data_IF_678233075900
#
_entry.id   IF_678233075900
#
_cell.length_a   1.000
_cell.length_b   1.000
_cell.length_c   1.000
_cell.angle_alpha   90.00
_cell.angle_beta   90.00
_cell.angle_gamma   90.00
#
_symmetry.space_group_name_H-M   'P 1'
#
loop_
_entity.id
_entity.type
_entity.pdbx_description
1 polymer ?
#
# COMPACT_ATOMS: atom_id res chain seq x y z
N UNK A 1 12.75 -11.50 19.60
CA UNK A 1 14.08 -10.82 19.10
C UNK A 1 15.12 -11.56 19.93
N UNK A 2 16.45 -12.05 19.25
CA UNK A 2 17.08 -12.82 19.81
C UNK A 2 18.30 -11.38 20.80
N UNK A 3 18.21 -11.56 22.09
CA UNK A 3 19.62 -10.89 22.34
C UNK A 3 20.74 -10.91 22.57
N UNK A 4 21.46 -12.49 22.16
CA UNK A 4 22.64 -13.01 22.48
C UNK A 4 22.87 -13.06 20.61
N UNK A 5 22.32 -12.48 19.74
CA UNK A 5 22.72 -11.90 18.70
C UNK A 5 23.17 -10.67 18.54
N UNK A 6 24.39 -10.00 18.08
CA UNK A 6 24.41 -8.12 17.51
C UNK A 6 23.48 -7.92 16.42
N UNK A 7 22.99 -7.04 16.86
CA UNK A 7 21.70 -6.55 15.31
C UNK A 7 21.91 -6.82 14.31
N UNK A 8 23.31 -6.15 13.97
CA UNK A 8 23.61 -6.31 12.91
C UNK A 8 23.53 -7.92 11.63
N UNK A 9 23.58 -8.59 13.00
CA UNK A 9 23.64 -10.19 12.35
C UNK A 9 22.47 -10.91 12.46
N UNK A 10 21.47 -10.16 13.05
CA UNK A 10 20.19 -10.82 13.48
C UNK A 10 19.28 -11.48 11.85
N UNK A 11 19.96 -10.73 10.94
CA UNK A 11 19.24 -10.69 9.56
C UNK A 11 17.92 -9.77 8.92
N UNK A 12 17.74 -10.08 7.86
CA UNK A 12 16.33 -9.55 7.91
C UNK A 12 16.00 -10.16 6.74
N UNK A 13 14.19 -9.95 6.64
CA UNK A 13 14.28 -10.66 5.26
C UNK A 13 13.39 -9.45 4.26
N UNK A 14 13.90 -9.85 2.98
CA UNK A 14 13.51 -9.06 1.81
C UNK A 14 12.24 -9.79 1.22
N UNK A 15 11.69 -9.17 0.00
CA UNK A 15 10.86 -9.59 -0.41
C UNK A 15 10.29 -9.02 -2.08
N UNK A 16 9.78 -9.62 -2.87
CA UNK A 16 9.54 -8.44 -4.02
C UNK A 16 8.34 -8.22 -4.17
N UNK A 17 8.10 -6.08 -4.45
CA UNK A 17 6.88 -5.67 -4.03
C UNK A 17 6.44 -5.91 -5.58
N UNK A 18 4.92 -6.29 -5.44
CA UNK A 18 4.62 -6.43 -6.91
C UNK A 18 3.96 -4.59 -7.71
N UNK A 19 3.72 -4.10 -8.07
CA UNK A 19 3.05 -3.12 -8.40
C UNK A 19 2.36 -3.10 -9.83
N UNK A 20 1.24 -2.82 -9.85
CA UNK A 20 0.02 -2.75 -10.63
C UNK A 20 0.20 -1.68 -12.06
N UNK A 21 -0.44 -1.58 -13.29
CA UNK A 21 0.01 -0.66 -14.74
C UNK A 21 -1.34 0.68 -13.63
N UNK A 22 -0.60 1.98 -13.49
CA UNK A 22 -1.69 3.47 -13.48
C UNK A 22 -1.40 3.47 -12.10
N UNK A 23 -0.74 2.74 -10.96
CA UNK A 23 -0.60 3.03 -9.74
C UNK A 23 -0.38 4.56 -9.10
N UNK A 24 -0.82 5.36 -8.21
CA UNK A 24 -0.41 6.06 -7.66
C UNK A 24 0.11 6.31 -6.24
N UNK A 25 1.39 6.10 -6.11
CA UNK A 25 1.88 6.04 -4.56
C UNK A 25 2.43 7.40 -4.24
N UNK A 26 1.92 8.29 -3.72
CA UNK A 26 1.67 9.88 -2.79
C UNK A 26 3.39 10.02 -1.90
N UNK A 27 3.33 10.67 -1.76
CA UNK A 27 5.19 10.96 -1.04
C UNK A 27 4.97 10.54 0.60
N UNK A 28 6.46 10.48 0.45
CA UNK A 28 6.51 9.63 1.97
C UNK A 28 5.83 8.13 2.33
N UNK A 29 5.23 7.76 1.44
CA UNK A 29 5.04 6.17 1.61
C UNK A 29 5.59 5.11 1.40
N UNK A 30 5.37 4.27 2.41
CA UNK A 30 6.67 2.93 2.62
C UNK A 30 5.62 1.77 2.51
N UNK A 31 6.21 0.64 1.56
CA UNK A 31 5.87 -0.26 1.20
C UNK A 31 6.31 -1.73 1.53
N UNK A 32 6.02 -2.42 2.50
CA UNK A 32 6.71 -3.35 2.87
C UNK A 32 6.91 -4.97 2.21
N UNK A 33 8.14 -5.75 2.47
CA UNK A 33 8.05 -6.70 1.76
C UNK A 33 7.11 -7.94 1.19
N UNK A 34 6.93 -8.64 0.43
CA UNK A 34 5.96 -9.37 -0.43
C UNK A 34 4.24 -8.69 -0.44
N UNK A 35 4.38 -7.50 -0.84
CA UNK A 35 2.88 -6.53 -0.88
C UNK A 35 2.87 -6.85 -2.35
N UNK A 36 1.98 -6.63 -3.01
CA UNK A 36 1.40 -7.01 -4.11
C UNK A 36 0.27 -5.25 -4.29
N UNK A 37 0.41 -4.46 -5.27
CA UNK A 37 -0.38 -3.29 -5.37
C UNK A 37 -1.20 -3.17 -6.48
N UNK A 38 -2.57 -3.47 -6.44
CA UNK A 38 -3.48 -4.00 -7.45
C UNK A 38 -3.05 -2.68 -8.46
N UNK A 39 -4.30 -2.86 -9.93
CA UNK A 39 -3.98 -1.92 -11.35
C UNK A 39 -4.50 -0.37 -10.74
N UNK A 40 -4.36 0.47 -10.64
CA UNK A 40 -5.35 1.99 -10.87
C UNK A 40 -5.50 2.49 -9.29
N UNK A 41 -4.56 1.84 -8.06
CA UNK A 41 -4.92 1.79 -7.02
C UNK A 41 -3.72 3.21 -6.03
N UNK A 42 -4.25 3.53 -5.24
CA UNK A 42 -3.72 5.18 -5.04
C UNK A 42 -3.46 4.63 -3.58
N UNK A 43 -2.38 4.74 -2.88
CA UNK A 43 -1.64 4.82 -1.95
C UNK A 43 -1.30 6.50 -1.17
N UNK A 44 -1.68 6.65 0.01
CA UNK A 44 -2.00 8.63 0.77
C UNK A 44 -0.64 8.42 1.11
N UNK A 45 -0.25 9.84 1.03
CA UNK A 45 1.29 10.16 1.75
C UNK A 45 1.10 9.28 3.20
N UNK A 46 2.45 9.14 3.01
CA UNK A 46 2.75 9.09 4.60
C UNK A 46 2.21 7.52 5.17
N UNK A 47 1.83 6.57 4.38
CA UNK A 47 0.64 5.32 4.40
C UNK A 47 1.71 4.31 4.87
N UNK A 48 1.77 3.14 5.83
CA UNK A 48 2.62 1.89 5.51
C UNK A 48 1.89 1.09 5.17
N UNK A 49 1.77 0.80 4.25
CA UNK A 49 1.51 -0.84 3.34
C UNK A 49 1.90 -1.82 3.95
N UNK A 50 1.40 -2.70 4.49
CA UNK A 50 1.65 -4.31 5.29
C UNK A 50 1.32 -5.54 4.72
N UNK A 51 0.41 -5.38 3.71
CA UNK A 51 -0.87 -6.10 3.41
C UNK A 51 -1.10 -5.67 1.93
N UNK A 52 -1.72 -6.86 0.99
CA UNK A 52 -1.73 -6.43 -0.35
C UNK A 52 -2.92 -5.59 -0.56
N UNK A 53 -3.21 -4.39 -1.84
CA UNK A 53 -3.97 -3.75 -2.15
C UNK A 53 -4.65 -4.14 -3.50
N UNK A 54 -6.07 -4.48 -3.32
CA UNK A 54 -6.69 -4.89 -4.81
C UNK A 54 -6.84 -3.48 -5.65
N UNK A 55 -7.35 -4.12 -6.96
CA UNK A 55 -7.37 -3.12 -7.85
C UNK A 55 -8.50 -1.76 -7.44
N UNK A 56 -7.78 -0.67 -8.05
CA UNK A 56 -8.88 0.42 -7.80
C UNK A 56 -8.96 1.09 -6.72
N UNK A 57 -7.90 0.52 -5.42
CA UNK A 57 -8.55 0.46 -3.95
C UNK A 57 -7.69 1.89 -3.49
N UNK A 58 -8.22 2.74 -2.55
CA UNK A 58 -7.53 3.88 -1.79
C UNK A 58 -6.99 3.50 -0.58
N UNK A 59 -5.97 3.40 -0.47
CA UNK A 59 -5.71 3.57 0.84
C UNK A 59 -4.50 4.31 1.52
N UNK A 60 -4.79 4.49 3.03
CA UNK A 60 -4.13 5.31 3.57
C UNK A 60 -3.33 4.89 5.35
N UNK A 61 -3.07 5.84 6.09
CA UNK A 61 -2.78 5.52 7.21
C UNK A 61 -1.51 4.49 7.96
N UNK A 62 -1.11 4.55 8.77
CA UNK A 62 -0.73 3.29 9.69
C UNK A 62 -1.07 2.74 10.64
N UNK A 63 -1.38 0.93 10.18
CA UNK A 63 -1.28 0.62 9.15
C UNK A 63 -2.04 1.20 7.70
N UNK A 64 -1.91 0.94 6.50
CA UNK A 64 -2.84 1.24 5.57
C UNK A 64 -4.10 0.51 5.68
N UNK A 65 -5.03 1.16 5.86
CA UNK A 65 -6.01 0.71 5.54
C UNK A 65 -7.08 1.24 4.22
N UNK A 66 -8.21 0.20 4.11
CA UNK A 66 -8.86 1.02 2.61
C UNK A 66 -9.81 2.71 2.86
N UNK A 67 -9.69 3.51 2.35
CA UNK A 67 -10.53 5.00 2.42
C UNK A 67 -11.19 5.31 1.35
N UNK A 68 -11.04 4.36 0.14
CA UNK A 68 -12.09 4.68 -0.66
C UNK A 68 -12.02 3.90 -2.11
N UNK A 69 -12.60 3.79 -3.11
CA UNK A 69 -12.30 3.01 -4.26
C UNK A 69 -12.52 3.94 -5.65
N UNK A 70 -11.93 3.81 -6.40
CA UNK A 70 -11.51 4.70 -7.15
C UNK A 70 -12.89 4.55 -8.47
N UNK A 71 -13.19 3.13 -8.79
CA UNK A 71 -15.09 3.22 -9.52
C UNK A 71 -15.98 3.31 -8.62
N UNK A 72 -15.65 3.25 -7.28
CA UNK A 72 -17.46 4.03 -6.72
C UNK A 72 -17.94 4.89 -7.33
N UNK A 73 -19.20 4.73 -8.25
CA UNK A 73 -19.93 5.57 -9.16
C UNK A 73 -20.62 6.36 -7.72
N UNK A 74 -20.69 7.65 -7.55
CA UNK A 74 -21.79 8.69 -7.20
C UNK A 74 -22.90 8.98 -7.48
N UNK A 75 -24.03 7.79 -7.54
CA UNK A 75 -25.22 8.14 -8.09
C UNK A 75 -26.11 9.32 -7.68
N UNK A 76 -25.58 10.44 -7.39
CA UNK A 76 -25.44 11.96 -7.49
C UNK A 76 -25.56 12.70 -7.98
N UNK A 77 -24.31 12.43 -9.17
CA UNK A 77 -23.72 13.58 -9.87
C UNK A 77 -23.37 13.52 -11.53
N UNK A 78 -24.47 12.63 -12.34
CA UNK A 78 -24.44 12.59 -13.74
C UNK A 78 -25.81 13.19 -13.90
N UNK A 79 -26.15 14.50 -14.24
CA UNK A 79 -27.31 15.66 -14.41
C UNK A 79 -26.66 16.24 -15.34
N UNK A 80 -25.66 16.30 -16.36
CA UNK A 80 -25.22 16.88 -17.23
C UNK A 80 -25.02 16.50 -18.66
#
# INVERSE_FOLDING_TARGET
>A
SRIDIPIRDQGHRGGCIRLGSGIWIAANAVITANVEIGDGSIVAAGAVVTRDIQNYQIVGGIPAKPIGNRLSVNEGMDSR
#
